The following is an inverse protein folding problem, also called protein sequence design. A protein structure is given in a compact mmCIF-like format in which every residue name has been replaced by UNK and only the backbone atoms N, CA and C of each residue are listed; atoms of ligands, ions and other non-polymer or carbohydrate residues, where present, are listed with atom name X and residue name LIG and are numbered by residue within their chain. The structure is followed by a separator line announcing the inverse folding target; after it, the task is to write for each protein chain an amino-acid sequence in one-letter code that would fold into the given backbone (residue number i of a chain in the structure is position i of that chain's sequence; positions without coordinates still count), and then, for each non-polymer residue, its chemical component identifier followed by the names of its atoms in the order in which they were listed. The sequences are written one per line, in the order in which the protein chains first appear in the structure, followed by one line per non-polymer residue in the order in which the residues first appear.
data_IF_733721970613
#
_entry.id   IF_733721970613
#
_cell.length_a   1.000
_cell.length_b   1.000
_cell.length_c   1.000
_cell.angle_alpha   90.00
_cell.angle_beta   90.00
_cell.angle_gamma   90.00
#
_symmetry.space_group_name_H-M   'P 1'
#
loop_
_entity.id
_entity.type
_entity.pdbx_description
1 polymer ?
#
# COMPACT_ATOMS: atom_id res chain seq x y z
N UNK A 1 22.02 3.70 11.36
CA UNK A 1 21.31 4.62 10.33
C UNK A 1 19.90 5.23 10.34
N UNK A 2 19.81 6.15 10.70
CA UNK A 2 18.37 7.14 10.30
C UNK A 2 17.31 6.44 10.13
N UNK A 3 16.16 6.15 10.89
CA UNK A 3 15.05 5.72 10.56
C UNK A 3 14.28 5.91 9.09
N UNK A 4 14.05 5.50 7.57
CA UNK A 4 13.52 6.07 6.89
C UNK A 4 12.18 7.08 7.42
N UNK A 5 12.48 8.43 6.40
CA UNK A 5 11.05 9.13 6.85
C UNK A 5 10.04 8.71 6.51
N UNK A 6 9.01 7.77 6.66
CA UNK A 6 7.65 6.94 6.84
C UNK A 6 7.18 7.97 5.71
N UNK A 7 6.83 9.58 6.52
CA UNK A 7 6.28 10.34 5.47
C UNK A 7 6.56 10.67 4.13
N UNK A 8 7.88 10.69 4.34
CA UNK A 8 8.48 10.89 2.64
C UNK A 8 8.24 9.51 1.61
N UNK A 9 8.19 8.40 2.25
CA UNK A 9 8.42 7.19 1.71
C UNK A 9 6.80 7.09 1.10
N UNK A 10 6.12 7.28 1.80
CA UNK A 10 4.48 7.85 2.18
C UNK A 10 4.28 8.75 0.79
N UNK A 11 4.82 9.60 0.82
CA UNK A 11 4.81 11.26 -0.30
C UNK A 11 5.00 10.38 -1.72
N UNK A 12 6.24 9.94 -1.85
CA UNK A 12 7.06 9.42 -3.37
C UNK A 12 5.93 8.24 -3.15
N UNK A 13 5.24 7.14 -2.27
CA UNK A 13 4.36 6.32 -3.00
C UNK A 13 3.31 7.41 -3.46
N UNK A 14 2.33 7.99 -3.29
CA UNK A 14 1.64 8.63 -3.72
C UNK A 14 1.71 9.35 -4.80
N UNK A 15 3.06 9.81 -4.98
CA UNK A 15 3.21 10.38 -6.46
C UNK A 15 3.23 9.13 -7.56
N UNK A 16 3.91 7.81 -6.90
CA UNK A 16 4.02 6.95 -7.84
C UNK A 16 3.08 6.13 -7.61
N UNK A 17 1.86 6.65 -7.68
CA UNK A 17 0.07 5.72 -7.99
C UNK A 17 0.33 5.50 -9.38
N UNK A 18 0.34 3.90 -9.64
CA UNK A 18 -0.11 3.48 -10.99
C UNK A 18 -1.20 4.27 -11.66
N UNK A 19 -0.95 4.56 -13.11
CA UNK A 19 -2.23 5.04 -14.12
C UNK A 19 -3.10 4.19 -14.22
N UNK A 20 -4.10 4.43 -14.73
CA UNK A 20 -5.05 4.11 -15.18
C UNK A 20 -5.52 3.01 -16.03
N UNK A 21 -4.36 2.76 -16.93
CA UNK A 21 -4.34 1.44 -17.70
C UNK A 21 -3.35 0.52 -16.96
N UNK A 22 -2.58 0.54 -15.77
CA UNK A 22 -1.92 -0.38 -14.86
C UNK A 22 -2.76 -1.66 -14.66
N UNK A 23 -1.53 -2.89 -15.27
CA UNK A 23 -2.02 -3.89 -15.16
C UNK A 23 -2.85 -4.01 -13.14
N UNK A 24 -3.60 -5.03 -12.59
CA UNK A 24 -4.13 -5.34 -11.84
C UNK A 24 -3.02 -5.81 -10.73
N UNK A 25 -1.37 -6.81 -11.30
CA UNK A 25 -0.75 -7.07 -10.41
C UNK A 25 0.02 -5.73 -10.27
N UNK A 26 0.65 -4.91 -11.05
CA UNK A 26 0.93 -3.29 -10.60
C UNK A 26 -0.06 -2.46 -9.77
N UNK A 27 -1.32 -2.59 -9.52
CA UNK A 27 -1.89 -2.01 -8.86
C UNK A 27 -2.17 -2.87 -7.43
N UNK A 28 -1.72 -4.03 -7.16
CA UNK A 28 -1.77 -5.20 -6.26
C UNK A 28 -0.58 -4.68 -5.22
N UNK A 29 0.69 -4.68 -6.42
CA UNK A 29 2.05 -4.21 -5.39
C UNK A 29 2.11 -3.30 -5.09
N UNK A 30 1.67 -2.11 -5.44
CA UNK A 30 1.77 -0.80 -5.18
C UNK A 30 0.77 -0.52 -3.74
N UNK A 31 -0.73 -1.60 -3.72
CA UNK A 31 -1.07 -1.36 -2.32
C UNK A 31 -0.75 -1.94 -1.32
N UNK A 32 0.45 -3.32 -2.10
CA UNK A 32 1.17 -4.01 -0.99
C UNK A 32 2.21 -3.08 -0.31
N UNK A 33 2.94 -2.11 -1.62
CA UNK A 33 4.21 -1.57 -0.15
C UNK A 33 3.21 -0.25 0.40
N UNK A 34 2.30 0.21 0.16
CA UNK A 34 1.20 1.20 0.78
C UNK A 34 1.19 0.71 2.63
N UNK A 35 0.63 -0.46 2.38
CA UNK A 35 0.41 -1.29 3.47
C UNK A 35 1.53 -1.09 4.24
N UNK A 36 2.82 -1.97 4.03
CA UNK A 36 4.09 -1.95 4.59
C UNK A 36 4.20 0.06 5.62
N UNK A 37 4.22 0.90 4.24
CA UNK A 37 4.72 1.42 5.02
C UNK A 37 3.72 2.19 5.88
N UNK A 38 2.10 2.22 5.86
CA UNK A 38 1.32 2.56 6.67
C UNK A 38 1.62 1.41 8.02
N UNK A 39 2.23 0.29 8.10
CA UNK A 39 2.19 -0.31 9.45
C UNK A 39 3.17 0.67 10.49
N UNK A 40 4.56 0.97 9.70
CA UNK A 40 5.40 1.41 10.11
C UNK A 40 5.24 2.50 10.48
N UNK A 41 3.85 3.61 10.20
CA UNK A 41 3.19 4.54 10.44
C UNK A 41 2.09 3.96 11.98
N UNK A 42 1.38 2.76 11.53
CA UNK A 42 0.39 2.42 13.01
C UNK A 42 2.05 1.85 13.87
N UNK A 43 2.98 1.35 13.98
CA UNK A 43 3.52 1.08 14.86
C UNK A 43 4.37 2.52 15.51
N UNK A 44 4.07 3.78 15.19
CA UNK A 44 4.08 4.58 16.17
C UNK A 44 3.04 5.13 16.47
N UNK A 45 1.91 4.05 16.87
CA UNK A 45 0.72 4.91 17.72
C UNK A 45 -0.54 4.83 16.54
N UNK A 46 -0.78 4.89 15.79
CA UNK A 46 -1.92 5.47 14.71
C UNK A 46 -2.36 4.15 14.46
N UNK A 47 -4.00 3.84 14.99
CA UNK A 47 -4.48 3.40 14.46
C UNK A 47 -5.47 3.68 13.38
N UNK A 48 -5.50 5.12 12.70
CA UNK A 48 -5.72 5.15 11.32
C UNK A 48 -4.76 4.66 10.56
N UNK A 49 -3.29 5.05 10.43
CA UNK A 49 -2.79 4.09 9.52
C UNK A 49 -2.95 2.83 9.73
N UNK A 50 -3.18 1.76 10.68
CA UNK A 50 -3.49 0.43 10.79
C UNK A 50 -5.07 0.28 9.82
N UNK A 51 -5.78 0.92 9.93
CA UNK A 51 -7.11 0.76 9.48
C UNK A 51 -6.88 0.82 8.17
N UNK A 52 -5.65 2.23 7.44
CA UNK A 52 -5.33 2.31 6.05
C UNK A 52 -4.61 1.26 5.66
N UNK A 53 -3.74 0.31 6.04
CA UNK A 53 -2.92 -1.09 6.50
C UNK A 53 -3.50 -1.98 5.50
N UNK A 54 -4.92 -2.31 6.41
CA UNK A 54 -5.56 -3.19 6.50
C UNK A 54 -5.72 -3.18 4.97
N UNK A 55 -6.93 -2.13 5.25
CA UNK A 55 -7.63 -1.43 3.67
C UNK A 55 -6.80 -1.68 1.99
N UNK A 56 -5.51 -1.38 2.99
CA UNK A 56 -4.26 -1.55 1.16
C UNK A 56 -4.22 -2.93 0.55
N UNK A 57 -3.88 -4.11 2.15
CA UNK A 57 -4.16 -5.30 1.78
C UNK A 57 -5.23 -6.29 1.30
N UNK A 58 -6.41 -5.49 1.72
CA UNK A 58 -7.50 -6.01 1.45
C UNK A 58 -7.75 -5.79 -0.69
N UNK A 59 -7.34 -4.27 -0.86
CA UNK A 59 -7.36 -4.05 -2.41
C UNK A 59 -6.19 -5.09 -3.16
N UNK A 60 -5.27 -5.21 -2.39
CA UNK A 60 -4.14 -5.96 -2.91
C UNK A 60 -4.61 -7.03 -3.12
N UNK A 61 -5.27 -7.78 -2.00
CA UNK A 61 -5.78 -9.70 -2.30
C UNK A 61 -6.98 -9.40 -3.44
N UNK A 62 -7.61 -8.46 -3.63
CA UNK A 62 -8.55 -8.25 -4.85
C UNK A 62 -8.09 -8.40 -5.97
N UNK A 63 -7.45 -7.35 -6.00
CA UNK A 63 -6.39 -7.79 -7.31
C UNK A 63 -5.67 -8.76 -7.88
N UNK A 64 -5.36 -9.49 -6.82
CA UNK A 64 -4.59 -10.77 -6.88
C UNK A 64 -5.21 -12.36 -6.74
N UNK A 65 -6.82 -12.05 -6.42
CA UNK A 65 -7.46 -13.26 -6.41
C UNK A 65 -8.69 -13.26 -7.65
N UNK A 66 -8.98 -11.19 -8.33
CA UNK A 66 -9.60 -11.71 -9.41
C UNK A 66 -9.02 -12.61 -10.58
N UNK A 67 -7.32 -13.00 -10.52
CA UNK A 67 -6.42 -14.06 -11.84
C UNK A 67 -6.95 -15.09 -11.56
N UNK A 68 -8.00 -15.55 -10.76
CA UNK A 68 -8.58 -17.59 -10.61
C UNK A 68 -9.79 -17.09 -10.70
N UNK A 69 -10.54 -16.06 -11.15
CA UNK A 69 -11.69 -16.21 -11.05
C UNK A 69 -11.84 -15.69 -12.53
N UNK A 70 -11.69 -15.86 -13.50
CA UNK A 70 -12.14 -15.87 -15.14
C UNK A 70 -11.33 -16.51 -15.77
#
# INVERSE_FOLDING_TARGET
MAAPNVLAELGQLHLSRPAVDASPEQVARWYERKATVLEHLAAQGSDLARQQADTARRQAQALGVGRWAA
#
